data_IF_269394726706
#
_entry.id   IF_269394726706
#
_cell.length_a   1.000
_cell.length_b   1.000
_cell.length_c   1.000
_cell.angle_alpha   90.00
_cell.angle_beta   90.00
_cell.angle_gamma   90.00
#
_symmetry.space_group_name_H-M   'P 1'
#
loop_
_entity.id
_entity.type
_entity.pdbx_description
1 polymer ?
#
# COMPACT_ATOMS: atom_id res chain seq x y z
N UNK A 1 38.77 -5.21 11.12
CA UNK A 1 37.49 -5.07 10.82
C UNK A 1 37.03 -3.97 12.13
N UNK A 2 36.26 -3.36 11.57
CA UNK A 2 35.34 -2.11 12.57
C UNK A 2 34.45 -3.19 13.92
N UNK A 3 35.24 -2.96 14.97
CA UNK A 3 33.90 -4.00 15.83
C UNK A 3 33.16 -3.16 16.42
N UNK A 4 32.00 -3.39 15.20
CA UNK A 4 30.52 -2.61 15.45
C UNK A 4 29.80 -3.73 16.41
N UNK A 5 28.73 -3.19 17.24
CA UNK A 5 28.30 -4.07 17.75
C UNK A 5 27.00 -4.66 17.79
N UNK A 6 26.44 -4.33 16.29
CA UNK A 6 25.86 -5.16 15.89
C UNK A 6 26.69 -5.41 14.59
N UNK A 7 26.54 -6.62 14.55
CA UNK A 7 26.75 -7.95 13.59
C UNK A 7 25.90 -8.09 12.23
N UNK A 8 26.14 -8.71 11.14
CA UNK A 8 25.83 -9.04 9.99
C UNK A 8 24.14 -9.37 10.61
N UNK A 9 22.90 -9.45 9.98
CA UNK A 9 21.68 -9.85 9.49
C UNK A 9 21.94 -11.49 9.35
N UNK A 10 21.21 -12.47 9.89
CA UNK A 10 21.61 -13.92 9.51
C UNK A 10 20.15 -14.32 9.70
N UNK A 11 19.41 -14.56 9.06
CA UNK A 11 18.04 -15.22 9.61
C UNK A 11 17.92 -17.06 8.99
N UNK A 12 17.73 -17.66 10.38
CA UNK A 12 17.68 -19.08 10.36
C UNK A 12 16.06 -19.24 9.75
N UNK A 13 15.69 -19.51 8.01
CA UNK A 13 14.83 -19.91 7.65
C UNK A 13 13.58 -19.19 7.95
N UNK A 14 12.30 -19.89 7.99
CA UNK A 14 11.07 -19.13 7.59
C UNK A 14 10.25 -19.84 8.83
N UNK A 15 10.21 -21.03 9.27
CA UNK A 15 10.38 -21.87 10.54
C UNK A 15 9.16 -20.81 11.27
N UNK A 16 8.37 -21.26 12.21
CA UNK A 16 7.53 -21.14 13.41
C UNK A 16 8.41 -21.82 14.58
N UNK A 17 9.12 -20.94 15.37
CA UNK A 17 10.00 -21.55 16.40
C UNK A 17 8.97 -21.70 17.42
N UNK A 18 9.91 -22.19 18.85
CA UNK A 18 9.11 -22.07 20.15
C UNK A 18 9.80 -20.43 20.43
N UNK A 19 9.14 -19.72 21.53
CA UNK A 19 9.63 -18.53 22.57
C UNK A 19 10.36 -18.65 22.85
N UNK A 20 11.83 -18.30 22.43
CA UNK A 20 13.21 -18.43 23.39
C UNK A 20 12.93 -17.06 24.51
N UNK A 21 13.36 -17.69 25.79
CA UNK A 21 13.42 -16.50 26.94
C UNK A 21 14.48 -15.61 26.77
N UNK A 22 15.57 -16.30 26.28
CA UNK A 22 16.46 -14.95 25.53
C UNK A 22 16.81 -13.71 25.06
N UNK A 23 15.25 -13.80 24.52
CA UNK A 23 15.18 -12.47 23.16
C UNK A 23 15.09 -11.40 24.21
N UNK A 24 14.47 -11.38 25.31
CA UNK A 24 14.43 -10.21 26.03
C UNK A 24 15.66 -9.52 27.00
N UNK A 25 16.31 -10.52 26.62
CA UNK A 25 17.93 -9.80 27.16
C UNK A 25 18.45 -9.85 25.99
N UNK A 26 18.84 -10.09 24.46
CA UNK A 26 18.80 -9.35 23.82
C UNK A 26 18.61 -8.23 23.13
N UNK A 27 16.85 -7.83 23.52
CA UNK A 27 16.64 -7.13 22.56
C UNK A 27 17.27 -5.67 23.99
N UNK A 28 17.14 -5.97 25.48
CA UNK A 28 17.68 -4.60 26.32
C UNK A 28 19.13 -4.55 26.12
N UNK A 29 19.87 -5.29 25.13
CA UNK A 29 21.04 -5.15 25.43
C UNK A 29 21.43 -4.27 23.93
N UNK A 30 20.50 -4.41 22.91
CA UNK A 30 20.31 -3.60 21.84
C UNK A 30 20.02 -2.17 22.26
N UNK A 31 19.22 -2.12 22.86
CA UNK A 31 18.23 -1.00 23.48
C UNK A 31 19.46 0.13 24.14
N UNK A 32 20.10 -0.82 25.13
CA UNK A 32 21.27 -0.10 25.47
C UNK A 32 22.39 0.43 24.63
N UNK A 33 22.59 -0.25 23.41
CA UNK A 33 23.96 0.44 22.42
C UNK A 33 23.15 1.00 21.89
N UNK A 34 21.72 1.26 21.42
CA UNK A 34 21.28 2.25 20.53
C UNK A 34 21.15 3.60 21.41
N UNK A 35 21.04 3.32 23.14
CA UNK A 35 20.59 4.43 23.65
C UNK A 35 22.28 5.28 23.93
N UNK A 36 23.38 4.26 24.12
CA UNK A 36 24.89 4.43 24.29
C UNK A 36 24.75 5.35 22.36
N UNK A 37 24.66 5.16 21.38
CA UNK A 37 25.09 5.93 20.40
C UNK A 37 24.16 6.83 20.10
N UNK A 38 22.72 7.14 21.00
CA UNK A 38 22.03 8.02 20.11
C UNK A 38 21.25 8.19 21.94
N UNK A 39 21.81 8.79 22.71
CA UNK A 39 20.69 9.38 24.01
C UNK A 39 20.02 9.99 23.98
N UNK A 40 18.55 9.33 24.75
CA UNK A 40 17.04 9.82 24.20
C UNK A 40 16.34 9.15 23.29
N UNK A 41 17.12 8.14 22.64
CA UNK A 41 16.10 7.41 22.09
C UNK A 41 15.74 5.75 22.76
N UNK A 42 14.83 6.34 22.81
CA UNK A 42 13.85 5.03 23.31
C UNK A 42 13.94 3.83 22.73
N UNK A 43 14.12 2.58 23.15
CA UNK A 43 14.19 1.34 22.53
C UNK A 43 12.90 0.46 22.95
N UNK A 44 12.45 -0.05 22.74
CA UNK A 44 11.11 -1.17 23.01
C UNK A 44 11.33 -2.15 22.24
N UNK A 45 11.07 -3.15 23.31
CA UNK A 45 10.70 -4.89 22.80
C UNK A 45 9.44 -4.98 22.18
N UNK A 46 9.25 -5.26 20.76
CA UNK A 46 7.78 -5.30 20.81
C UNK A 46 7.87 -6.63 19.57
N UNK A 47 6.87 -6.78 19.13
CA UNK A 47 6.95 -8.02 18.44
C UNK A 47 6.39 -9.61 19.16
N UNK A 48 6.94 -10.46 18.16
CA UNK A 48 6.82 -12.00 19.07
C UNK A 48 7.46 -12.67 20.49
N UNK A 49 8.57 -12.06 20.10
CA UNK A 49 9.32 -12.25 20.67
C UNK A 49 9.08 -11.60 22.13
N UNK A 50 8.75 -10.76 21.82
CA UNK A 50 8.04 -9.53 23.13
C UNK A 50 7.60 -10.20 24.13
N UNK A 51 6.39 -11.46 23.57
CA UNK A 51 5.36 -11.98 24.37
C UNK A 51 6.06 -13.41 25.03
N UNK A 52 5.72 -13.89 26.62
CA UNK A 52 6.60 -14.99 26.80
C UNK A 52 5.36 -15.87 26.37
N UNK A 53 6.09 -17.29 25.92
CA UNK A 53 5.14 -18.03 25.49
C UNK A 53 4.61 -18.18 23.60
N UNK A 54 4.82 -17.10 23.16
CA UNK A 54 4.72 -16.52 22.30
C UNK A 54 5.45 -17.32 20.79
N UNK A 55 4.92 -18.46 20.23
CA UNK A 55 6.07 -18.77 19.26
C UNK A 55 5.63 -17.61 18.04
N UNK A 56 7.36 -17.62 17.10
CA UNK A 56 7.59 -16.85 16.07
C UNK A 56 8.51 -16.99 15.09
N UNK A 57 9.13 -16.34 14.30
CA UNK A 57 9.92 -16.26 13.42
C UNK A 57 11.50 -16.47 13.90
N UNK A 58 11.84 -16.36 15.14
CA UNK A 58 12.72 -16.06 15.80
C UNK A 58 13.41 -14.76 15.92
N UNK A 59 13.14 -13.56 15.37
CA UNK A 59 13.55 -12.27 14.91
C UNK A 59 13.25 -11.37 16.45
N UNK A 60 14.39 -10.90 16.89
CA UNK A 60 13.91 -10.03 18.22
C UNK A 60 13.21 -8.43 17.45
N UNK A 61 12.08 -8.24 17.46
CA UNK A 61 11.75 -7.05 17.24
C UNK A 61 11.51 -5.79 17.85
N UNK A 62 12.27 -4.75 17.38
CA UNK A 62 12.30 -3.72 18.22
C UNK A 62 11.76 -2.49 17.38
N UNK A 63 11.56 -1.53 18.67
CA UNK A 63 10.77 0.15 17.60
C UNK A 63 11.11 0.94 18.96
N UNK A 64 11.33 2.24 18.03
CA UNK A 64 11.53 3.75 18.70
C UNK A 64 10.87 4.35 18.15
N UNK A 65 10.16 5.46 18.61
CA UNK A 65 9.55 6.71 18.24
C UNK A 65 10.51 7.75 18.21
N UNK A 66 10.29 8.43 17.12
CA UNK A 66 10.96 9.62 16.75
C UNK A 66 10.15 11.37 16.16
N UNK A 67 10.65 12.36 16.27
CA UNK A 67 9.99 13.35 15.73
C UNK A 67 11.14 13.22 13.78
N UNK A 68 9.64 13.28 12.94
CA UNK A 68 10.09 13.07 11.72
C UNK A 68 10.99 13.77 11.15
N UNK A 69 11.66 14.64 11.78
CA UNK A 69 12.57 15.66 11.16
C UNK A 69 14.19 15.24 11.75
N UNK A 70 14.07 14.11 12.90
CA UNK A 70 15.39 13.51 13.21
C UNK A 70 15.29 12.11 12.83
N UNK A 71 14.25 11.26 11.96
CA UNK A 71 14.62 10.16 11.39
C UNK A 71 15.75 9.46 10.77
N UNK A 72 15.96 10.94 9.99
CA UNK A 72 17.08 10.63 9.10
C UNK A 72 18.90 10.47 9.45
N UNK A 73 18.66 11.50 11.11
CA UNK A 73 20.09 11.43 11.63
C UNK A 73 20.07 9.72 12.59
N UNK A 74 18.53 9.56 12.88
CA UNK A 74 18.48 8.80 13.95
C UNK A 74 19.14 7.23 12.88
N UNK A 75 18.65 7.15 11.81
CA UNK A 75 18.65 6.08 11.05
C UNK A 75 20.54 6.46 10.82
N UNK A 76 21.14 7.28 10.51
CA UNK A 76 22.75 7.18 10.52
C UNK A 76 23.58 6.43 11.25
N UNK A 77 22.62 6.95 13.24
CA UNK A 77 23.41 6.41 14.15
C UNK A 77 23.28 5.05 13.73
N UNK A 78 22.65 4.36 13.74
CA UNK A 78 21.56 3.05 13.55
C UNK A 78 23.10 2.61 12.76
N UNK A 79 23.45 2.89 11.75
CA UNK A 79 24.26 2.51 10.62
C UNK A 79 25.61 2.58 10.83
N UNK A 80 26.16 3.46 12.20
CA UNK A 80 27.30 3.42 12.80
C UNK A 80 27.55 2.59 13.59
N UNK A 81 26.34 1.99 14.32
CA UNK A 81 26.24 1.10 15.17
C UNK A 81 26.43 -0.27 14.68
N UNK A 82 26.16 -0.74 12.89
CA UNK A 82 26.34 -1.50 12.19
C UNK A 82 25.28 -2.62 12.00
N UNK A 83 23.95 -1.51 12.00
CA UNK A 83 22.72 -2.04 11.59
C UNK A 83 23.12 -1.99 9.85
N UNK A 84 21.97 -2.50 9.02
CA UNK A 84 22.20 -2.34 7.96
C UNK A 84 20.54 -2.13 7.55
N UNK A 85 20.80 -1.97 6.08
CA UNK A 85 19.42 -1.68 5.39
C UNK A 85 18.81 -3.11 5.13
N UNK A 86 17.38 -2.82 5.15
CA UNK A 86 16.32 -3.63 5.33
C UNK A 86 17.13 -4.45 3.47
N UNK A 87 17.14 -6.09 3.42
CA UNK A 87 17.05 -6.47 2.00
C UNK A 87 15.69 -7.15 1.79
N UNK A 88 15.87 -6.79 0.21
CA UNK A 88 14.03 -7.51 -0.54
C UNK A 88 13.69 -6.00 -1.59
N UNK A 89 12.77 -6.99 -2.21
CA UNK A 89 12.13 -5.97 -3.38
C UNK A 89 11.09 -4.68 -3.08
N UNK A 90 10.64 -4.77 -1.45
CA UNK A 90 10.02 -3.99 -0.79
C UNK A 90 10.46 -2.62 0.40
N UNK A 91 11.37 -2.43 0.67
CA UNK A 91 12.40 -2.13 1.73
C UNK A 91 10.87 -0.63 2.44
N UNK A 92 11.02 -0.94 3.96
CA UNK A 92 10.11 0.46 4.67
C UNK A 92 11.17 1.23 3.87
N UNK A 93 9.98 3.05 3.75
CA UNK A 93 10.33 4.32 3.35
C UNK A 93 11.31 4.90 4.50
N UNK A 94 12.68 5.57 4.13
CA UNK A 94 12.97 6.12 4.66
C UNK A 94 12.61 7.14 5.96
N UNK A 95 11.24 7.69 6.56
CA UNK A 95 10.76 8.18 6.94
C UNK A 95 9.64 7.47 8.15
N UNK A 96 10.27 6.35 7.84
CA UNK A 96 9.81 4.99 8.82
C UNK A 96 10.09 4.12 8.62
N UNK A 97 12.13 3.82 8.87
CA UNK A 97 12.78 3.19 8.29
C UNK A 97 12.94 1.54 9.09
N UNK A 98 12.76 0.46 8.45
CA UNK A 98 13.15 -0.88 9.54
C UNK A 98 14.88 -1.14 9.22
N UNK A 99 15.78 -1.04 10.04
CA UNK A 99 16.91 -1.44 9.84
C UNK A 99 16.91 -3.09 10.42
N UNK A 100 18.31 -3.74 9.95
CA UNK A 100 18.32 -5.18 10.46
C UNK A 100 19.64 -5.30 10.94
N UNK A 101 20.06 -6.45 11.99
CA UNK A 101 21.30 -6.86 12.28
C UNK A 101 21.03 -8.03 13.16
N UNK A 102 22.29 -8.36 13.26
CA UNK A 102 22.95 -9.38 14.36
C UNK A 102 23.63 -8.76 15.41
N UNK A 103 22.95 -9.91 16.81
CA UNK A 103 23.81 -9.79 17.69
C UNK A 103 23.89 -11.28 18.26
N UNK A 104 25.31 -11.66 18.48
CA UNK A 104 25.60 -12.87 19.41
C UNK A 104 25.31 -12.39 20.42
N UNK A 105 24.60 -13.47 21.63
CA UNK A 105 24.44 -13.64 23.00
C UNK A 105 24.48 -15.06 23.45
N UNK A 106 25.29 -15.09 24.27
CA UNK A 106 25.69 -17.07 24.66
C UNK A 106 25.62 -17.96 23.48
N UNK A 107 26.76 -17.06 22.92
CA UNK A 107 27.21 -18.24 21.49
C UNK A 107 26.22 -18.21 20.65
N UNK A 108 24.87 -17.91 20.52
CA UNK A 108 23.54 -18.00 19.34
C UNK A 108 23.76 -16.36 19.15
N UNK A 109 23.62 -16.69 17.20
CA UNK A 109 22.99 -15.90 16.48
C UNK A 109 21.61 -15.18 16.52
N UNK A 110 21.73 -13.28 16.59
CA UNK A 110 20.24 -13.46 16.77
C UNK A 110 19.67 -12.01 16.22
N UNK A 111 18.93 -12.73 14.66
CA UNK A 111 18.53 -11.75 13.97
C UNK A 111 17.67 -10.78 14.83
N UNK A 112 17.97 -9.28 14.11
CA UNK A 112 17.36 -7.76 15.05
C UNK A 112 16.58 -6.91 13.60
N UNK A 113 15.11 -6.72 14.40
CA UNK A 113 14.58 -5.70 13.18
C UNK A 113 14.08 -4.97 14.22
N UNK A 114 15.11 -3.35 13.55
CA UNK A 114 14.53 -2.08 14.63
C UNK A 114 14.09 -1.48 13.55
N UNK A 115 12.64 -1.36 13.96
CA UNK A 115 11.90 0.03 13.23
C UNK A 115 11.66 1.47 14.06
N UNK A 116 11.87 2.48 13.12
CA UNK A 116 11.89 3.88 13.46
C UNK A 116 10.74 4.52 13.71
N UNK A 117 9.52 5.13 14.00
CA UNK A 117 8.03 5.41 13.87
C UNK A 117 8.36 6.78 13.73
N UNK A 118 7.70 7.17 12.97
CA UNK A 118 7.74 8.81 13.48
C UNK A 118 6.58 9.41 14.41
N UNK A 119 6.31 10.02 15.04
CA UNK A 119 5.75 10.45 16.25
C UNK A 119 4.17 10.53 16.01
N UNK A 120 3.27 9.79 16.50
CA UNK A 120 1.83 9.38 16.08
C UNK A 120 1.73 8.51 15.32
N UNK A 121 2.86 8.00 14.83
CA UNK A 121 2.24 6.41 13.94
C UNK A 121 2.02 5.14 14.79
N UNK A 122 2.25 4.26 14.05
CA UNK A 122 1.88 3.05 14.74
C UNK A 122 2.97 2.18 16.35
N UNK A 123 3.45 3.13 16.57
CA UNK A 123 4.51 2.84 17.84
C UNK A 123 3.57 2.63 19.27
N UNK A 124 2.95 3.70 19.38
CA UNK A 124 1.88 3.26 20.68
C UNK A 124 0.94 1.89 20.39
N UNK A 125 0.25 1.53 19.15
CA UNK A 125 -0.28 0.82 18.66
C UNK A 125 0.50 -0.48 19.03
N UNK A 126 1.54 -0.51 18.96
CA UNK A 126 2.54 -1.90 18.44
C UNK A 126 2.62 -2.08 19.73
N UNK A 127 2.94 -0.98 21.21
CA UNK A 127 3.33 -1.45 22.39
C UNK A 127 1.68 -2.12 23.09
N UNK A 128 0.83 -0.89 22.73
CA UNK A 128 -0.32 -1.67 23.36
C UNK A 128 -1.02 -3.20 23.42
N UNK A 129 -0.52 -3.63 21.70
CA UNK A 129 -0.86 -4.53 21.50
C UNK A 129 -0.19 -5.94 22.05
N UNK A 130 1.51 -5.67 21.93
CA UNK A 130 2.14 -6.48 22.42
C UNK A 130 1.26 -6.72 24.35
N UNK A 131 1.54 -5.71 24.85
CA UNK A 131 1.15 -5.52 26.44
C UNK A 131 -0.12 -6.28 26.28
N UNK A 132 -1.17 -6.02 25.47
CA UNK A 132 -2.77 -6.80 25.47
C UNK A 132 -2.43 -8.73 25.52
N UNK A 133 -1.29 -8.65 24.61
CA UNK A 133 -0.60 -10.04 24.18
C UNK A 133 -0.22 -11.04 25.56
N UNK A 134 0.76 -9.95 26.62
CA UNK A 134 1.37 -10.49 27.68
C UNK A 134 0.36 -10.73 28.92
N UNK A 135 -0.63 -9.67 28.54
CA UNK A 135 -1.76 -9.74 29.84
C UNK A 135 -2.66 -10.62 29.55
N UNK A 136 -3.86 -11.08 28.41
CA UNK A 136 -4.40 -11.74 28.15
C UNK A 136 -3.89 -12.67 27.55
N UNK A 137 -3.81 -14.17 27.90
CA UNK A 137 -3.44 -15.68 27.68
C UNK A 137 -4.23 -16.31 26.47
N UNK A 138 -5.64 -15.86 26.44
CA UNK A 138 -6.92 -16.07 25.16
C UNK A 138 -6.12 -15.62 23.81
N UNK A 139 -5.99 -14.62 24.22
CA UNK A 139 -5.78 -13.79 22.79
C UNK A 139 -4.50 -13.96 22.50
N UNK A 140 -3.39 -14.46 23.27
CA UNK A 140 -2.09 -14.93 22.90
C UNK A 140 -2.14 -16.48 22.37
N UNK A 141 -3.02 -17.21 22.71
CA UNK A 141 -3.21 -18.36 22.28
C UNK A 141 -3.98 -18.79 20.96
N UNK A 142 -4.75 -17.81 20.74
CA UNK A 142 -5.73 -17.60 19.51
C UNK A 142 -4.76 -16.34 18.37
N UNK A 143 -3.31 -15.62 18.88
CA UNK A 143 -2.92 -15.05 17.70
C UNK A 143 -2.02 -16.53 17.09
N UNK A 144 -1.06 -16.88 18.62
CA UNK A 144 -0.10 -18.19 17.97
C UNK A 144 -0.87 -19.67 17.11
N UNK A 145 -2.25 -19.81 17.49
CA UNK A 145 -3.17 -20.89 16.32
C UNK A 145 -3.12 -20.12 15.01
N UNK A 146 -3.43 -18.92 14.56
CA UNK A 146 -3.64 -18.18 13.42
C UNK A 146 -2.45 -18.23 12.93
N UNK A 147 -0.91 -18.12 13.44
CA UNK A 147 0.25 -17.81 13.01
C UNK A 147 0.82 -19.32 12.72
N UNK A 148 0.31 -20.57 13.16
CA UNK A 148 0.43 -21.92 13.21
C UNK A 148 -0.35 -22.93 12.08
N UNK A 149 -1.92 -22.04 12.05
CA UNK A 149 -2.60 -22.19 10.53
C UNK A 149 -2.15 -21.79 9.66
N UNK A 150 -1.47 -20.10 9.34
CA UNK A 150 -0.95 -19.82 8.49
C UNK A 150 0.45 -20.35 7.83
N UNK A 151 1.15 -21.06 8.59
CA UNK A 151 2.07 -21.37 8.28
C UNK A 151 2.12 -23.11 7.87
N UNK A 152 0.89 -23.46 8.71
CA UNK A 152 0.99 -25.02 7.75
C UNK A 152 0.06 -25.15 6.59
N UNK A 153 -0.32 -24.35 6.37
CA UNK A 153 -1.32 -24.16 4.80
C UNK A 153 -0.53 -24.11 3.77
N UNK A 154 0.87 -23.70 3.47
CA UNK A 154 1.34 -23.14 2.51
C UNK A 154 0.73 -21.95 1.72
N UNK A 155 -0.34 -20.93 2.78
CA UNK A 155 -0.47 -19.89 1.97
C UNK A 155 0.71 -19.01 1.77
N UNK A 156 1.50 -19.16 0.47
CA UNK A 156 2.44 -18.27 0.49
C UNK A 156 1.80 -16.70 -0.77
N UNK A 157 2.70 -15.25 -0.37
CA UNK A 157 2.50 -14.32 -1.42
C UNK A 157 1.70 -13.48 -0.24
N UNK A 158 0.43 -12.60 -0.89
CA UNK A 158 -1.36 -11.50 -0.88
C UNK A 158 -1.80 -12.29 0.05
N UNK A 159 -2.41 -13.31 0.43
CA UNK A 159 -3.20 -13.63 0.44
C UNK A 159 -2.85 -14.25 2.36
N UNK A 160 -1.76 -14.14 2.40
CA UNK A 160 -0.89 -14.42 3.86
C UNK A 160 -0.68 -13.33 4.50
N UNK A 161 -0.67 -11.91 3.42
CA UNK A 161 -0.59 -10.64 4.31
C UNK A 161 -2.04 -10.05 4.91
N UNK A 162 -3.04 -10.53 3.94
CA UNK A 162 -4.29 -9.76 4.29
C UNK A 162 -5.09 -10.74 5.37
N UNK A 163 -4.67 -12.19 5.18
CA UNK A 163 -5.72 -12.48 6.40
C UNK A 163 -4.66 -12.22 7.40
N UNK A 164 -3.66 -11.76 8.18
CA UNK A 164 -3.41 -12.13 8.66
C UNK A 164 -3.53 -10.50 9.29
N UNK A 165 -3.41 -9.47 8.46
CA UNK A 165 -3.71 -8.24 8.98
C UNK A 165 -5.29 -8.16 9.20
N UNK A 166 -6.05 -8.71 8.88
CA UNK A 166 -7.32 -8.63 8.86
C UNK A 166 -7.67 -9.18 10.40
N UNK A 167 -7.09 -10.25 10.87
CA UNK A 167 -7.05 -10.76 12.38
C UNK A 167 -6.58 -9.54 13.32
N UNK A 168 -5.51 -8.98 13.11
CA UNK A 168 -4.75 -7.81 13.90
C UNK A 168 -5.72 -6.75 13.89
N UNK A 169 -6.26 -6.34 12.62
CA UNK A 169 -7.10 -5.32 12.58
C UNK A 169 -8.46 -5.59 13.58
N UNK A 170 -9.01 -6.83 13.51
CA UNK A 170 -9.88 -7.10 14.34
C UNK A 170 -9.78 -6.93 16.16
N UNK A 171 -8.41 -7.36 16.06
CA UNK A 171 -7.64 -7.48 17.58
C UNK A 171 -7.50 -6.49 18.39
N UNK A 172 -7.00 -4.70 17.35
CA UNK A 172 -7.16 -3.92 17.85
C UNK A 172 -8.19 -2.95 17.97
N UNK A 173 -9.37 -3.39 17.30
CA UNK A 173 -10.31 -3.05 17.75
C UNK A 173 -11.39 -3.36 18.78
N UNK A 174 -10.60 -4.84 19.39
CA UNK A 174 -11.62 -5.79 20.11
C UNK A 174 -10.86 -4.79 21.75
N UNK A 175 -9.48 -4.59 21.83
CA UNK A 175 -8.91 -4.02 22.52
C UNK A 175 -9.10 -2.71 22.73
N UNK A 176 -9.84 -1.78 21.83
CA UNK A 176 -9.96 -0.26 21.81
C UNK A 176 -8.70 0.49 21.29
N UNK A 177 -7.54 0.07 20.60
CA UNK A 177 -6.45 0.19 20.29
C UNK A 177 -6.22 0.82 18.39
N UNK A 178 -6.70 2.34 19.00
CA UNK A 178 -7.07 2.98 17.79
C UNK A 178 -5.37 4.08 17.44
N UNK A 179 -5.82 3.70 15.99
CA UNK A 179 -5.02 4.95 14.97
C UNK A 179 -5.22 6.56 15.78
N UNK A 180 -3.97 7.12 16.12
CA UNK A 180 -4.30 8.72 16.27
C UNK A 180 -5.30 9.66 15.00
N UNK A 181 -6.94 9.63 15.10
CA UNK A 181 -7.44 10.36 13.67
C UNK A 181 -6.63 11.97 13.59
N UNK A 182 -7.05 11.61 12.18
CA UNK A 182 -6.68 13.14 11.84
C UNK A 182 -8.22 14.01 11.83
N UNK A 183 -8.00 14.79 13.10
CA UNK A 183 -9.30 15.66 13.72
C UNK A 183 -9.40 16.88 12.77
N UNK A 184 -10.63 17.33 12.85
CA UNK A 184 -10.81 18.79 12.10
C UNK A 184 -10.22 19.78 12.96
N UNK A 185 -9.83 20.92 13.35
CA UNK A 185 -9.67 21.65 11.95
C UNK A 185 -8.43 21.53 10.99
N UNK A 186 -7.68 20.15 10.60
CA UNK A 186 -6.68 19.43 10.05
C UNK A 186 -7.22 19.84 8.71
N UNK A 187 -6.28 19.88 8.32
CA UNK A 187 -5.83 20.15 6.17
C UNK A 187 -6.24 19.37 5.59
N UNK A 188 -6.43 18.97 4.36
CA UNK A 188 -6.64 17.43 3.44
C UNK A 188 -6.02 18.51 2.39
N UNK A 189 -5.07 18.07 1.65
CA UNK A 189 -4.31 17.68 0.72
C UNK A 189 -4.58 17.42 -0.75
N UNK A 190 -5.38 17.67 -1.74
CA UNK A 190 -6.12 16.92 -2.92
C UNK A 190 -5.49 17.46 -4.36
N UNK A 191 -4.08 15.94 -4.62
CA UNK A 191 -3.56 16.16 -5.72
C UNK A 191 -4.62 15.96 -6.88
N UNK A 192 -5.14 17.15 -7.93
CA UNK A 192 -6.28 16.90 -8.78
C UNK A 192 -7.68 18.10 -8.31
N UNK A 193 -7.49 18.59 -8.46
CA UNK A 193 -8.82 19.66 -8.91
C UNK A 193 -9.57 19.59 -9.53
N UNK A 194 -10.55 18.47 -10.12
CA UNK A 194 -11.07 18.04 -10.74
C UNK A 194 -12.52 18.31 -10.29
N UNK A 195 -13.80 17.89 -10.69
CA UNK A 195 -15.12 17.43 -9.94
C UNK A 195 -15.31 16.48 -8.65
N UNK A 196 -14.34 15.96 -8.69
CA UNK A 196 -14.23 14.66 -8.05
C UNK A 196 -13.43 15.05 -6.77
N UNK A 197 -12.33 16.05 -7.00
CA UNK A 197 -11.85 16.90 -6.16
C UNK A 197 -12.45 17.85 -5.31
N UNK A 198 -13.14 18.83 -6.33
CA UNK A 198 -14.92 19.86 -5.66
C UNK A 198 -15.41 18.70 -4.48
N UNK A 199 -15.75 17.35 -5.06
CA UNK A 199 -16.91 17.20 -4.45
C UNK A 199 -16.51 15.93 -2.99
N UNK A 200 -14.97 15.84 -2.89
CA UNK A 200 -14.48 15.74 -1.62
C UNK A 200 -14.44 16.60 -1.02
N UNK A 201 -13.61 17.98 -1.96
CA UNK A 201 -13.74 19.00 -0.82
C UNK A 201 -15.21 19.93 -0.17
N UNK A 202 -16.04 19.34 -0.90
CA UNK A 202 -17.36 20.35 -0.27
C UNK A 202 -17.61 19.00 1.14
N UNK A 203 -17.73 17.90 0.66
CA UNK A 203 -17.78 16.78 1.96
C UNK A 203 -16.98 17.35 3.51
N UNK A 204 -15.39 17.10 2.82
CA UNK A 204 -14.24 18.07 4.11
C UNK A 204 -14.84 19.50 4.60
N UNK A 205 -15.10 20.22 3.79
CA UNK A 205 -15.25 21.30 4.52
C UNK A 205 -16.49 21.28 5.41
N UNK A 206 -17.73 20.68 4.89
CA UNK A 206 -19.02 20.31 5.78
C UNK A 206 -18.97 19.60 7.67
N UNK A 207 -17.22 19.02 7.47
CA UNK A 207 -17.09 18.18 8.47
C UNK A 207 -15.96 19.42 9.08
N UNK A 208 -15.40 20.71 8.87
CA UNK A 208 -14.56 21.34 9.53
C UNK A 208 -13.52 21.13 8.99
N UNK A 209 -13.10 20.34 7.90
CA UNK A 209 -11.26 20.21 8.03
C UNK A 209 -11.50 21.73 6.47
N UNK A 210 -9.77 21.96 6.66
CA UNK A 210 -9.31 22.90 5.67
C UNK A 210 -9.11 22.29 4.14
N UNK A 211 -8.91 22.60 2.87
CA UNK A 211 -8.42 22.07 2.20
C UNK A 211 -7.27 22.81 1.36
N UNK A 212 -6.14 21.85 0.79
CA UNK A 212 -5.09 22.64 0.00
C UNK A 212 -5.09 21.33 -0.94
N UNK A 213 -5.74 22.75 -2.48
CA UNK A 213 -5.27 21.55 -3.91
C UNK A 213 -4.31 21.57 -4.55
N UNK A 214 -3.74 21.08 -5.27
CA UNK A 214 -2.85 20.96 -6.10
C UNK A 214 -3.32 20.72 -7.98
N UNK A 215 -3.15 21.83 -8.97
CA UNK A 215 -4.02 21.83 -10.01
C UNK A 215 -3.00 22.59 -11.24
N UNK A 216 -3.04 22.22 -12.33
CA UNK A 216 -2.26 22.90 -13.28
C UNK A 216 -3.34 24.14 -13.81
N UNK A 217 -4.30 23.81 -13.61
CA UNK A 217 -5.43 24.90 -14.15
C UNK A 217 -5.92 25.87 -12.29
N UNK A 218 -5.36 27.01 -12.42
CA UNK A 218 -5.53 27.93 -11.15
C UNK A 218 -7.08 28.00 -11.19
N UNK A 219 -7.91 27.77 -11.97
CA UNK A 219 -9.74 28.10 -11.67
C UNK A 219 -9.99 26.46 -11.87
N UNK A 220 -9.55 25.43 -11.91
CA UNK A 220 -9.71 24.09 -11.36
C UNK A 220 -11.30 23.83 -10.57
N UNK A 221 -12.26 22.77 -10.71
CA UNK A 221 -13.28 23.09 -10.33
C UNK A 221 -13.25 23.12 -8.47
N UNK A 222 -12.30 22.01 -7.91
CA UNK A 222 -12.17 22.45 -6.87
C UNK A 222 -11.13 23.53 -5.80
N UNK A 223 -10.80 24.54 -6.68
CA UNK A 223 -10.07 26.04 -6.41
C UNK A 223 -11.67 26.66 -5.62
N UNK A 224 -13.13 26.56 -5.95
CA UNK A 224 -14.06 26.86 -5.43
C UNK A 224 -14.25 26.70 -3.80
N UNK A 225 -13.70 25.26 -3.40
CA UNK A 225 -13.92 24.97 -1.93
C UNK A 225 -12.64 25.44 -1.10
N UNK A 226 -11.08 25.05 -2.23
CA UNK A 226 -10.17 24.90 -1.45
C UNK A 226 -9.79 26.74 -0.71
N UNK A 227 -9.00 25.85 0.13
CA UNK A 227 -9.07 27.91 0.85
C UNK A 227 -7.08 27.98 0.86
N UNK A 228 -6.91 26.81 -0.35
CA UNK A 228 -5.36 27.12 -1.06
C UNK A 228 -5.44 26.18 -2.05
N UNK A 229 -4.91 27.02 -3.51
CA UNK A 229 -4.36 25.90 -4.71
C UNK A 229 -3.28 26.64 -4.67
N UNK A 230 -2.50 25.41 -5.00
CA UNK A 230 -1.11 25.11 -5.65
C UNK A 230 -1.10 24.72 -7.36
N UNK A 231 -0.38 25.94 -7.94
CA UNK A 231 -0.82 26.02 -9.48
C UNK A 231 0.40 25.14 -9.84
N UNK A 232 0.50 24.23 -10.40
CA UNK A 232 1.93 23.46 -10.98
C UNK A 232 0.83 21.99 -11.20
N UNK A 233 2.06 20.78 -12.07
CA UNK A 233 1.97 19.88 -12.64
C UNK A 233 1.83 18.11 -12.20
N UNK A 234 1.13 17.91 -12.31
CA UNK A 234 0.92 16.53 -12.21
C UNK A 234 2.17 15.32 -11.75
N UNK A 235 3.13 16.04 -12.53
CA UNK A 235 4.49 15.49 -12.11
C UNK A 235 5.50 16.26 -11.61
N UNK A 236 5.23 17.32 -10.79
CA UNK A 236 6.06 18.35 -10.41
C UNK A 236 6.18 18.03 -8.95
N UNK A 237 7.31 17.04 -8.31
CA UNK A 237 7.72 17.04 -7.39
C UNK A 237 8.02 18.04 -6.50
N UNK A 238 8.85 18.87 -7.18
CA UNK A 238 9.46 19.80 -6.03
C UNK A 238 7.80 21.14 -5.87
N UNK A 239 7.13 21.14 -6.65
CA UNK A 239 5.80 22.07 -6.43
C UNK A 239 4.71 21.11 -5.39
N UNK A 240 4.79 19.72 -5.32
CA UNK A 240 3.91 19.41 -4.51
C UNK A 240 4.63 18.56 -3.37
N UNK A 241 5.77 18.83 -2.66
CA UNK A 241 6.17 18.96 -1.40
C UNK A 241 5.84 20.39 -0.75
N UNK A 242 5.28 21.52 -1.66
CA UNK A 242 3.92 22.54 -1.07
C UNK A 242 3.25 21.97 -0.09
N UNK A 243 2.31 21.17 -0.60
CA UNK A 243 1.31 20.02 0.03
C UNK A 243 2.14 20.07 1.57
N UNK A 244 3.15 19.44 1.46
CA UNK A 244 3.90 18.68 2.85
C UNK A 244 3.77 19.74 4.48
N UNK A 245 3.87 20.57 3.80
CA UNK A 245 3.93 21.97 4.52
C UNK A 245 2.36 22.60 5.54
N UNK A 246 1.32 21.67 4.83
CA UNK A 246 -0.08 22.69 4.71
C UNK A 246 -1.14 21.66 5.05
N UNK A 247 -0.87 20.38 4.42
CA UNK A 247 -1.48 19.66 4.46
C UNK A 247 -0.73 18.30 5.94
N UNK A 248 -1.87 18.25 7.00
CA UNK A 248 -1.90 16.62 8.02
C UNK A 248 -2.34 15.29 7.11
N UNK A 249 -2.80 15.01 5.99
CA UNK A 249 -3.10 14.25 4.72
C UNK A 249 -2.78 14.46 3.86
N UNK A 250 -2.90 13.94 2.29
CA UNK A 250 -2.66 13.86 1.16
C UNK A 250 -3.53 12.74 0.53
N UNK A 251 -4.66 13.22 -0.64
CA UNK A 251 -4.76 11.97 -1.14
C UNK A 251 -5.16 12.98 -2.74
N UNK A 252 -5.69 12.06 -3.70
CA UNK A 252 -5.69 12.08 -5.23
C UNK A 252 -6.52 11.46 -6.24
N UNK A 253 -7.13 12.67 -6.67
CA UNK A 253 -8.33 12.38 -7.51
C UNK A 253 -8.12 11.45 -8.57
N UNK A 254 -6.70 11.49 -9.37
CA UNK A 254 -6.85 11.36 -10.43
C UNK A 254 -5.71 10.17 -10.36
N UNK A 255 -6.02 9.08 -11.87
CA UNK A 255 -4.79 8.19 -11.79
C UNK A 255 -3.66 8.23 -12.48
N UNK A 256 -3.57 9.55 -13.23
CA UNK A 256 -2.45 10.40 -13.33
C UNK A 256 -1.92 11.13 -12.83
N UNK A 257 -1.86 10.93 -11.73
CA UNK A 257 -0.60 11.47 -11.17
C UNK A 257 1.09 10.83 -10.68
N UNK A 258 1.77 11.16 -11.31
CA UNK A 258 2.91 10.88 -11.55
C UNK A 258 2.84 9.97 -9.80
N UNK A 259 3.42 8.86 -9.98
CA UNK A 259 3.42 8.34 -8.91
C UNK A 259 4.96 8.34 -7.99
N UNK A 260 5.85 9.57 -8.34
CA UNK A 260 6.99 9.81 -7.79
C UNK A 260 6.71 11.02 -6.97
N UNK A 261 5.44 11.79 -6.89
CA UNK A 261 4.91 12.61 -6.25
C UNK A 261 4.42 11.50 -5.36
N UNK A 262 3.49 10.69 -5.16
CA UNK A 262 3.21 10.21 -4.73
C UNK A 262 4.02 9.41 -3.24
N UNK A 263 4.85 8.65 -3.84
CA UNK A 263 6.40 8.79 -3.43
C UNK A 263 6.90 9.49 -2.17
N UNK A 264 6.99 10.64 -3.00
CA UNK A 264 7.80 11.83 -2.22
C UNK A 264 7.06 12.62 -1.59
N UNK A 265 5.67 12.14 -1.56
CA UNK A 265 5.09 12.79 -0.35
C UNK A 265 4.62 11.76 0.87
N UNK A 266 4.60 10.18 0.78
CA UNK A 266 3.75 9.39 1.43
C UNK A 266 5.51 9.20 2.69
N UNK A 267 6.29 9.85 2.06
CA UNK A 267 7.30 9.56 3.20
C UNK A 267 7.22 10.91 4.02
N UNK A 268 6.48 11.40 4.01
CA UNK A 268 6.70 13.04 4.72
C UNK A 268 5.39 13.31 5.16
N UNK A 269 3.71 12.98 4.69
CA UNK A 269 2.99 13.33 5.60
C UNK A 269 2.49 12.02 5.04
N UNK A 270 1.10 11.46 5.92
CA UNK A 270 0.58 10.21 5.09
C UNK A 270 -0.54 10.50 3.92
N UNK A 271 -0.34 9.80 2.90
CA UNK A 271 -0.98 9.63 1.49
C UNK A 271 -1.77 8.51 1.39
N UNK A 272 -3.30 8.64 1.71
CA UNK A 272 -4.09 7.64 0.94
C UNK A 272 -4.93 7.66 -0.07
N UNK A 273 -4.69 6.50 -0.63
CA UNK A 273 -4.77 5.15 0.14
C UNK A 273 -3.25 4.78 -0.35
N UNK A 274 -2.05 5.63 -1.12
CA UNK A 274 -0.52 5.82 -0.62
C UNK A 274 -0.12 5.23 -1.99
N UNK A 275 1.05 4.85 -2.99
CA UNK A 275 1.38 4.54 -3.79
C UNK A 275 1.14 3.49 -4.49
N UNK A 276 0.92 2.39 -4.09
CA UNK A 276 0.78 1.15 -4.32
C UNK A 276 -0.98 0.67 -5.32
N UNK A 277 -2.11 1.54 -4.81
CA UNK A 277 -3.41 1.83 -5.86
C UNK A 277 -3.02 2.25 -6.85
N UNK A 278 -2.58 3.14 -7.51
CA UNK A 278 -1.60 3.93 -8.42
C UNK A 278 -0.94 3.33 -9.12
N UNK A 279 -0.06 2.30 -8.60
CA UNK A 279 0.88 1.73 -9.37
C UNK A 279 0.25 0.15 -9.98
N UNK A 280 -1.05 -0.50 -9.52
CA UNK A 280 -1.75 -1.24 -10.04
C UNK A 280 -2.32 -0.70 -11.06
N UNK A 281 -3.48 0.35 -10.62
CA UNK A 281 -4.45 0.58 -11.59
C UNK A 281 -4.21 1.35 -12.73
N UNK A 282 -2.91 2.14 -13.03
CA UNK A 282 -1.86 2.80 -13.66
C UNK A 282 -1.80 1.80 -14.82
N UNK A 283 -1.32 0.35 -14.80
CA UNK A 283 -1.17 -0.18 -15.73
C UNK A 283 -2.15 -1.50 -15.60
N UNK A 284 -3.03 -1.66 -16.62
CA UNK A 284 -3.93 -2.92 -17.13
C UNK A 284 -3.68 -4.17 -16.88
N UNK A 285 -2.23 -4.66 -17.47
CA UNK A 285 -1.93 -6.15 -17.06
C UNK A 285 -1.57 -6.06 -15.60
N UNK A 286 -1.17 -5.19 -14.71
CA UNK A 286 -0.57 -5.28 -13.29
C UNK A 286 -1.58 -5.91 -13.04
N UNK A 287 -3.03 -4.91 -13.02
CA UNK A 287 -4.41 -5.03 -12.58
C UNK A 287 -4.84 -6.05 -12.75
N UNK A 288 -4.98 -7.15 -13.98
CA UNK A 288 -5.37 -8.46 -14.56
C UNK A 288 -4.96 -9.28 -13.44
N UNK A 289 -3.30 -9.18 -13.71
CA UNK A 289 -2.83 -9.88 -12.68
C UNK A 289 -2.85 -9.70 -10.80
N UNK A 290 -3.28 -8.71 -10.73
CA UNK A 290 -4.07 -8.31 -9.30
C UNK A 290 -5.02 -8.30 -9.04
N UNK A 291 -6.19 -8.36 -10.02
CA UNK A 291 -7.51 -9.27 -9.52
C UNK A 291 -7.50 -10.82 -9.79
N UNK A 292 -6.99 -11.53 -10.30
CA UNK A 292 -6.22 -12.62 -10.58
C UNK A 292 -6.11 -13.64 -9.32
N UNK A 293 -5.09 -12.82 -8.89
CA UNK A 293 -4.30 -13.05 -7.52
C UNK A 293 -5.27 -12.81 -6.09
N UNK A 294 -6.20 -12.05 -6.12
CA UNK A 294 -6.78 -12.11 -5.53
C UNK A 294 -8.28 -13.27 -5.51
N UNK A 295 -8.33 -14.08 -6.49
CA UNK A 295 -9.00 -15.41 -7.09
C UNK A 295 -10.58 -14.95 -7.45
N UNK A 296 -10.42 -13.13 -7.72
CA UNK A 296 -11.51 -12.79 -9.31
C UNK A 296 -11.36 -13.11 -10.29
N UNK A 297 -12.50 -13.59 -10.86
CA UNK A 297 -12.77 -13.88 -12.54
C UNK A 297 -12.43 -13.07 -13.56
N UNK A 298 -11.23 -12.75 -14.55
CA UNK A 298 -10.98 -11.50 -15.23
C UNK A 298 -11.89 -12.20 -16.88
N UNK A 299 -12.02 -11.60 -17.73
CA UNK A 299 -11.70 -11.94 -19.11
C UNK A 299 -10.58 -12.46 -19.68
N UNK A 300 -10.93 -13.89 -20.30
CA UNK A 300 -9.32 -14.17 -20.96
C UNK A 300 -8.66 -13.35 -21.45
N UNK A 301 -7.16 -13.34 -21.18
CA UNK A 301 -6.26 -12.12 -21.79
C UNK A 301 -4.65 -12.96 -21.83
N UNK A 302 -4.31 -12.24 -22.58
CA UNK A 302 -3.04 -12.04 -23.01
C UNK A 302 -1.78 -11.05 -23.35
N UNK A 303 -1.02 -10.95 -22.46
CA UNK A 303 0.04 -9.84 -22.58
C UNK A 303 0.57 -9.48 -24.50
N UNK A 304 0.72 -9.06 -25.29
CA UNK A 304 1.21 -8.75 -26.33
C UNK A 304 2.18 -7.72 -27.02
N UNK A 305 3.07 -7.65 -27.43
CA UNK A 305 3.96 -6.58 -28.30
C UNK A 305 4.20 -6.29 -29.70
N UNK A 306 3.95 -7.78 -29.96
CA UNK A 306 4.10 -7.74 -31.20
C UNK A 306 2.96 -8.26 -32.33
N UNK A 307 2.90 -8.24 -33.75
CA UNK A 307 2.09 -8.64 -34.46
C UNK A 307 1.78 -10.23 -33.86
N UNK A 308 2.96 -10.67 -34.54
CA UNK A 308 2.62 -12.35 -34.35
C UNK A 308 2.54 -12.50 -32.89
N UNK A 309 2.96 -12.39 -31.54
CA UNK A 309 2.07 -12.42 -29.94
C UNK A 309 0.52 -12.06 -30.22
N UNK A 310 -0.03 -10.94 -30.57
CA UNK A 310 -1.45 -10.81 -30.94
C UNK A 310 -1.83 -11.82 -31.85
N UNK A 311 -1.25 -12.56 -32.55
CA UNK A 311 -1.97 -13.58 -33.77
C UNK A 311 -1.92 -14.85 -32.86
N UNK A 312 -1.08 -15.04 -32.16
CA UNK A 312 -1.17 -15.88 -31.26
C UNK A 312 -1.70 -15.91 -30.17
N UNK A 313 -2.61 -15.09 -29.28
CA UNK A 313 -3.23 -14.46 -28.57
C UNK A 313 -4.80 -14.54 -29.52
N UNK A 314 -5.22 -14.40 -30.37
CA UNK A 314 -6.55 -14.32 -31.26
C UNK A 314 -6.82 -16.44 -31.57
N UNK A 315 -5.77 -16.99 -31.87
CA UNK A 315 -5.35 -18.57 -31.95
C UNK A 315 -6.03 -19.01 -30.51
N UNK A 316 -5.23 -18.49 -29.92
CA UNK A 316 -6.02 -18.62 -28.02
C UNK A 316 -7.27 -18.49 -27.36
N UNK A 317 -7.24 -17.25 -27.56
CA UNK A 317 -8.73 -16.56 -27.06
C UNK A 317 -10.10 -16.55 -27.77
N UNK A 318 -9.99 -16.50 -29.45
CA UNK A 318 -10.66 -16.37 -30.42
C UNK A 318 -10.72 -14.83 -30.71
N UNK A 319 -11.91 -14.48 -31.54
CA UNK A 319 -12.29 -13.45 -32.08
C UNK A 319 -13.84 -13.39 -31.23
N UNK A 320 -14.48 -11.99 -31.37
CA UNK A 320 -14.00 -10.80 -31.15
C UNK A 320 -13.03 -10.17 -30.16
N UNK A 321 -11.91 -9.84 -30.47
CA UNK A 321 -11.09 -9.15 -29.14
C UNK A 321 -11.04 -7.80 -28.98
N UNK A 322 -10.54 -7.15 -27.93
CA UNK A 322 -10.04 -6.17 -27.33
C UNK A 322 -8.97 -5.73 -27.22
N UNK A 323 -7.80 -5.02 -28.06
CA UNK A 323 -6.66 -4.32 -28.06
C UNK A 323 -6.73 -3.54 -27.30
N UNK A 324 -5.93 -3.24 -26.06
CA UNK A 324 -5.60 -2.03 -25.25
C UNK A 324 -4.53 -2.07 -24.75
N UNK A 325 -3.94 -0.72 -24.74
CA UNK A 325 -2.89 -0.38 -24.63
C UNK A 325 -2.37 -0.52 -22.92
N UNK A 326 -1.26 -1.20 -22.19
CA UNK A 326 -1.46 -1.82 -21.17
C UNK A 326 -1.41 0.22 -19.69
N UNK A 327 -0.59 1.04 -20.30
CA UNK A 327 -1.04 2.51 -19.79
C UNK A 327 -1.74 3.63 -20.11
N UNK A 328 -2.18 4.49 -19.75
CA UNK A 328 -2.31 5.52 -20.27
C UNK A 328 -3.67 5.61 -21.06
N UNK A 329 -4.63 4.86 -21.23
CA UNK A 329 -5.98 4.85 -21.54
C UNK A 329 -7.29 5.37 -20.59
N UNK A 330 -7.70 5.82 -21.19
CA UNK A 330 -9.40 6.17 -20.22
C UNK A 330 -10.31 6.37 -20.59
N UNK A 331 -11.70 6.26 -20.71
CA UNK A 331 -12.75 6.50 -21.54
C UNK A 331 -12.78 6.11 -23.05
N UNK A 332 -12.03 4.95 -22.72
CA UNK A 332 -12.08 4.11 -24.44
C UNK A 332 -11.33 4.56 -25.14
N UNK A 333 -10.84 5.58 -25.07
CA UNK A 333 -9.33 5.90 -25.74
C UNK A 333 -8.18 4.85 -25.58
N UNK A 334 -7.36 4.77 -26.53
CA UNK A 334 -6.13 3.78 -26.56
C UNK A 334 -6.69 2.44 -26.38
N UNK A 335 -7.87 1.94 -27.20
CA UNK A 335 -8.55 0.69 -27.27
C UNK A 335 -8.68 0.50 -29.13
N UNK A 336 -8.69 -0.34 -29.37
CA UNK A 336 -9.74 -1.09 -30.98
C UNK A 336 -9.90 -2.03 -30.10
N UNK A 337 -11.30 -2.59 -31.09
CA UNK A 337 -12.03 -4.04 -31.13
C UNK A 337 -11.70 -4.70 -32.48
N UNK A 338 -11.24 -5.93 -32.55
CA UNK A 338 -10.70 -6.82 -33.91
C UNK A 338 -11.41 -7.88 -33.90
N UNK A 339 -12.25 -7.48 -34.49
CA UNK A 339 -13.59 -8.13 -35.00
C UNK A 339 -13.65 -9.58 -35.55
N UNK A 340 -12.96 -9.91 -36.32
CA UNK A 340 -12.39 -11.03 -36.92
C UNK A 340 -10.70 -11.36 -36.96
N UNK A 341 -10.52 -12.41 -37.73
CA UNK A 341 -8.80 -12.50 -37.78
C UNK A 341 -8.34 -12.01 -38.80
N UNK A 342 -9.04 -11.39 -39.59
CA UNK A 342 -9.04 -10.32 -40.73
C UNK A 342 -8.38 -9.31 -40.50
N UNK A 343 -8.78 -8.67 -39.01
CA UNK A 343 -8.32 -7.49 -38.70
C UNK A 343 -7.07 -7.57 -38.18
N UNK A 344 -5.83 -8.79 -37.77
CA UNK A 344 -4.87 -8.65 -36.80
C UNK A 344 -3.83 -7.73 -37.61
N UNK A 345 -3.64 -7.43 -38.83
CA UNK A 345 -2.67 -7.27 -39.79
C UNK A 345 -2.96 -5.19 -39.49
N UNK A 346 -1.63 -5.16 -39.05
CA UNK A 346 -1.65 -3.62 -38.84
C UNK A 346 -2.51 -3.11 -37.41
N UNK A 347 -3.35 -3.94 -36.59
CA UNK A 347 -3.78 -3.55 -35.83
C UNK A 347 -3.08 -2.73 -34.80
N UNK A 348 -1.38 -3.06 -34.49
CA UNK A 348 -0.90 -2.36 -33.57
C UNK A 348 -0.78 -0.77 -33.88
N UNK A 349 -0.43 -0.59 -35.56
CA UNK A 349 0.14 0.42 -36.04
C UNK A 349 -1.91 1.38 -36.07
N UNK A 350 -2.59 0.78 -35.66
CA UNK A 350 -3.67 1.10 -36.24
C UNK A 350 -4.38 2.08 -34.73
N UNK A 351 -3.81 1.32 -33.32
CA UNK A 351 -3.71 1.80 -32.02
C UNK A 351 -2.92 2.74 -31.59
N UNK A 352 -2.07 3.22 -32.67
CA UNK A 352 -1.47 4.61 -32.97
C UNK A 352 0.06 4.94 -31.98
N UNK A 353 0.54 3.56 -31.37
CA UNK A 353 1.63 3.26 -29.98
C UNK A 353 3.41 3.00 -30.69
N UNK A 354 4.08 3.49 -29.50
CA UNK A 354 5.09 3.14 -29.75
C UNK A 354 5.24 1.69 -29.84
N UNK A 355 6.35 1.02 -30.87
CA UNK A 355 6.50 -0.16 -31.06
C UNK A 355 7.32 -0.99 -29.64
N UNK A 356 6.57 -2.02 -29.66
CA UNK A 356 7.35 -2.76 -28.34
C UNK A 356 6.44 -2.21 -26.51
N UNK A 357 5.69 -1.52 -26.46
CA UNK A 357 4.92 -1.21 -25.41
C UNK A 357 3.75 -2.51 -25.41
N UNK A 358 3.74 -2.89 -23.96
CA UNK A 358 3.09 -3.81 -23.62
C UNK A 358 1.89 -3.48 -23.79
N UNK A 359 0.92 -4.33 -24.51
CA UNK A 359 -0.51 -4.49 -24.81
C UNK A 359 -1.51 -5.09 -24.05
N UNK A 360 -2.33 -5.61 -23.61
CA UNK A 360 -3.79 -6.59 -23.03
C UNK A 360 -4.23 -6.66 -24.42
N UNK A 361 -4.35 -7.81 -24.54
CA UNK A 361 -5.40 -8.12 -25.59
C UNK A 361 -6.54 -9.19 -24.90
N UNK A 362 -7.51 -8.97 -24.81
CA UNK A 362 -8.38 -9.61 -23.98
C UNK A 362 -10.05 -10.29 -25.08
N UNK A 363 -10.19 -11.06 -24.68
CA UNK A 363 -11.64 -11.75 -25.29
C UNK A 363 -12.72 -10.84 -24.74
N UNK A 364 -13.50 -10.38 -26.07
CA UNK A 364 -14.71 -9.46 -25.88
C UNK A 364 -15.60 -10.18 -25.44
N UNK A 365 -16.47 -9.84 -23.94
CA UNK A 365 -17.20 -10.30 -23.60
C UNK A 365 -18.58 -10.26 -23.94
N UNK A 366 -19.82 -11.29 -24.15
CA UNK A 366 -21.00 -11.34 -24.23
C UNK A 366 -21.50 -11.23 -22.68
N UNK A 367 -21.96 -10.19 -22.32
CA UNK A 367 -22.38 -9.90 -20.90
C UNK A 367 -23.92 -9.31 -20.91
N UNK A 368 -24.40 -9.74 -20.06
CA UNK A 368 -25.59 -9.29 -20.41
C UNK A 368 -26.27 -7.52 -19.31
N UNK A 369 -25.17 -6.66 -18.11
CA UNK A 369 -24.82 -6.48 -17.81
C UNK A 369 -23.96 -5.54 -17.25
N UNK A 370 -23.37 -4.28 -17.00
CA UNK A 370 -21.99 -3.70 -16.63
C UNK A 370 -22.61 -3.51 -15.02
N UNK A 371 -21.92 -3.94 -14.38
CA UNK A 371 -22.40 -3.26 -12.64
C UNK A 371 -21.06 -2.58 -12.30
N UNK A 372 -21.05 -2.39 -10.81
CA UNK A 372 -20.28 -1.44 -10.30
C UNK A 372 -20.38 -1.33 -8.64
N UNK A 373 -19.43 -1.76 -7.95
CA UNK A 373 -19.31 -1.68 -6.48
C UNK A 373 -18.65 -0.70 -5.80
N UNK A 374 -18.82 0.36 -5.09
CA UNK A 374 -18.21 1.13 -4.58
C UNK A 374 -17.87 0.90 -3.47
N UNK A 375 -16.78 0.46 -2.51
CA UNK A 375 -16.18 0.04 -1.82
C UNK A 375 -15.23 1.12 -0.82
N UNK A 376 -15.27 1.62 0.10
CA UNK A 376 -14.51 2.30 0.92
C UNK A 376 -14.03 1.16 1.90
N UNK A 377 -12.84 1.75 2.38
CA UNK A 377 -11.91 0.95 3.98
C UNK A 377 -11.14 1.94 4.29
N UNK A 378 -11.34 2.20 5.56
CA UNK A 378 -10.53 2.70 6.56
C UNK A 378 -8.99 2.37 7.19
N UNK A 379 -8.31 3.76 7.54
CA UNK A 379 -7.06 3.05 8.43
C UNK A 379 -6.84 1.71 9.16
N UNK A 380 -8.29 1.39 9.82
CA UNK A 380 -8.32 0.07 10.76
C UNK A 380 -9.22 -1.11 9.88
N UNK A 381 -9.04 -0.79 9.14
CA UNK A 381 -9.58 -2.43 8.03
C UNK A 381 -11.16 -1.77 8.46
N UNK A 382 -11.80 -1.18 8.50
CA UNK A 382 -13.69 -0.94 8.53
C UNK A 382 -13.71 -0.86 6.99
N UNK A 383 -14.89 -1.65 6.93
CA UNK A 383 -15.07 -1.60 5.22
C UNK A 383 -16.81 -1.16 4.85
N UNK A 384 -17.00 -0.61 4.29
CA UNK A 384 -18.50 -0.04 3.79
C UNK A 384 -18.22 -0.17 2.49
N UNK A 385 -19.72 -0.44 1.57
CA UNK A 385 -19.90 -0.77 0.20
C UNK A 385 -21.25 0.03 0.05
N UNK A 386 -21.80 0.22 -1.04
CA UNK A 386 -22.33 0.78 -1.19
C UNK A 386 -22.92 -0.26 -2.47
N UNK A 387 -24.50 -0.51 -2.33
CA UNK A 387 -24.80 -1.44 -3.26
C UNK A 387 -24.57 -1.58 -4.95
N UNK A 388 -24.68 -2.33 -5.24
CA UNK A 388 -23.92 -2.72 -6.71
C UNK A 388 -25.29 -2.04 -7.53
N UNK A 389 -24.40 -1.44 -8.14
CA UNK A 389 -25.38 -0.25 -9.23
C UNK A 389 -24.82 -0.99 -10.64
N UNK A 390 -26.09 -0.63 -11.35
CA UNK A 390 -26.11 -1.24 -13.15
C UNK A 390 -25.72 -0.21 -13.76
N UNK A 391 -24.86 0.21 -14.24
CA UNK A 391 -23.90 0.75 -15.46
C UNK A 391 -24.69 0.62 -17.13
N UNK A 392 -25.00 1.67 -17.50
CA UNK A 392 -25.44 1.73 -19.05
C UNK A 392 -24.57 2.83 -19.50
N UNK A 393 -23.30 2.37 -20.76
CA UNK A 393 -22.42 3.16 -21.21
C UNK A 393 -22.65 3.65 -22.63
N UNK A 394 -23.08 4.55 -22.93
CA UNK A 394 -23.06 4.82 -24.68
C UNK A 394 -21.63 5.44 -25.01
N UNK A 395 -20.77 4.96 -26.29
CA UNK A 395 -19.61 4.80 -26.97
C UNK A 395 -18.43 4.86 -26.01
N UNK A 396 -18.57 4.15 -24.97
CA UNK A 396 -17.84 4.28 -23.66
C UNK A 396 -17.39 5.38 -22.57
N UNK A 397 -18.68 6.09 -22.72
CA UNK A 397 -18.75 7.28 -21.88
C UNK A 397 -19.97 6.31 -20.92
N UNK A 398 -19.62 6.93 -19.55
CA UNK A 398 -20.77 6.59 -18.49
C UNK A 398 -22.33 7.43 -18.83
N UNK A 399 -23.36 6.74 -18.97
CA UNK A 399 -24.61 7.81 -19.15
C UNK A 399 -26.01 7.69 -18.34
N UNK A 400 -26.03 6.67 -17.44
CA UNK A 400 -26.67 6.04 -16.79
C UNK A 400 -26.07 5.42 -15.50
N UNK A 401 -27.24 5.24 -14.50
CA UNK A 401 -26.15 4.43 -13.16
C UNK A 401 -27.72 4.10 -12.16
N UNK A 402 -28.31 2.72 -12.22
CA UNK A 402 -29.38 2.79 -11.37
C UNK A 402 -28.52 1.83 -10.09
N UNK A 403 -29.27 2.55 -8.75
CA UNK A 403 -28.72 1.73 -7.76
C UNK A 403 -29.98 1.64 -7.02
N UNK A 404 -30.32 0.27 -5.95
CA UNK A 404 -29.71 -1.21 -6.07
C UNK A 404 -29.83 -1.36 -7.72
N UNK A 405 -28.90 -2.09 -7.96
CA UNK A 405 -28.86 -2.85 -9.57
C UNK A 405 -29.85 -3.45 -9.80
N UNK A 406 -31.03 -3.59 -10.75
CA UNK A 406 -31.98 -4.95 -11.00
C UNK A 406 -31.39 -6.30 -11.39
N UNK A 407 -30.88 -6.67 -10.57
CA UNK A 407 -30.15 -8.12 -10.59
C UNK A 407 -30.95 -8.98 -10.20
N UNK A 408 -31.45 -9.75 -10.87
CA UNK A 408 -31.75 -11.46 -10.37
C UNK A 408 -30.86 -12.19 -9.44
N UNK A 409 -31.35 -12.32 -8.42
CA UNK A 409 -30.28 -12.52 -7.35
C UNK A 409 -29.78 -14.01 -7.48
#
# INVERSE_FOLDING_TARGET
MSDRPIGPYVRDGTAVLPHDPASAAVARRVAELVFAGRPGLTVEHVGSTAVPGLPGKGVVDLAAEADPADIPAITAALHELGFQPQSGPDPWPPTRPMVVGGLLHEGRQYAIHLHVHPRGGDFGRDLAFRDALRADRRLRDAYAALKSEIVGVGRAGLEYTYSKQAWIADAYRTLGIDRPAIEPPATIGILGGGQLGRMLGLAARAMGYRIVVLDPDPDCPAAAVADRVIVATYDDVEAARGLVGEADVVTYELEHVAIEIVEALDVIVPVRPGPYPLRVSGDRIAERRFVEACGASVAPWREVRTEDELRGAARALGTPLRLKSARGGYDGRSQIRIGSPAELDGALARLGRPARSSLLAERELDFGAELSVIVSRDTDGHTAAYPPVRNVHDAGILVESVAPAPVEA
#
